data_IF_588847041122
#
_entry.id   IF_588847041122
#
_cell.length_a   1.000
_cell.length_b   1.000
_cell.length_c   1.000
_cell.angle_alpha   90.00
_cell.angle_beta   90.00
_cell.angle_gamma   90.00
#
_symmetry.space_group_name_H-M   'P 1'
#
loop_
_entity.id
_entity.type
_entity.pdbx_description
1 polymer ?
#
# COMPACT_ATOMS: atom_id res chain seq x y z
N UNK A 1 12.46 48.79 16.20
CA UNK A 1 13.72 48.21 16.89
C UNK A 1 13.47 46.56 16.16
N UNK A 2 14.16 46.50 14.82
CA UNK A 2 13.96 45.26 13.87
C UNK A 2 15.07 44.16 14.57
N UNK A 3 13.88 43.11 14.97
CA UNK A 3 14.37 41.54 15.52
C UNK A 3 14.63 40.55 14.19
N UNK A 4 15.88 40.46 13.19
CA UNK A 4 16.39 40.12 12.01
C UNK A 4 15.61 38.59 12.48
N UNK A 5 14.85 37.91 11.99
CA UNK A 5 14.73 36.65 11.85
C UNK A 5 16.66 35.70 11.56
N UNK A 6 17.00 35.11 12.47
CA UNK A 6 17.93 34.26 11.96
C UNK A 6 17.47 33.07 11.60
N UNK A 7 17.51 32.93 9.83
CA UNK A 7 18.06 31.23 9.69
C UNK A 7 19.24 31.22 10.11
N UNK A 8 19.13 30.04 11.06
CA UNK A 8 19.96 29.10 11.88
C UNK A 8 19.63 28.66 10.95
N UNK A 9 21.30 28.61 10.03
CA UNK A 9 21.65 27.39 9.26
C UNK A 9 22.28 26.40 9.98
N UNK A 10 21.53 25.52 10.56
CA UNK A 10 22.31 24.28 11.61
C UNK A 10 23.29 23.22 10.86
N UNK A 11 24.48 23.43 11.38
CA UNK A 11 25.66 22.63 10.92
C UNK A 11 25.61 21.43 10.18
N UNK A 12 26.28 20.78 9.50
CA UNK A 12 26.04 19.33 9.09
C UNK A 12 27.19 18.54 9.74
N UNK A 13 27.69 18.69 10.87
CA UNK A 13 28.51 18.43 11.85
C UNK A 13 27.93 17.84 12.97
N UNK A 14 26.72 17.86 13.68
CA UNK A 14 26.10 17.45 14.73
C UNK A 14 25.98 15.72 14.66
N UNK A 15 26.78 15.21 15.50
CA UNK A 15 26.53 13.47 15.59
C UNK A 15 25.32 12.50 15.13
N UNK A 16 24.28 13.36 16.11
CA UNK A 16 22.75 12.67 15.81
C UNK A 16 22.17 13.31 14.69
N UNK A 17 22.60 14.16 13.43
CA UNK A 17 22.11 14.90 12.71
C UNK A 17 22.50 13.86 11.65
N UNK A 18 23.89 13.53 11.75
CA UNK A 18 24.94 12.24 10.59
C UNK A 18 23.70 11.37 10.75
N UNK A 19 23.68 10.52 11.89
CA UNK A 19 23.30 9.54 11.83
C UNK A 19 21.96 9.19 11.49
N UNK A 20 21.10 10.31 11.94
CA UNK A 20 19.26 10.39 11.45
C UNK A 20 19.58 10.42 10.27
N UNK A 21 20.11 10.92 9.18
CA UNK A 21 20.92 11.12 7.63
C UNK A 21 21.12 9.89 7.14
N UNK A 22 21.86 9.60 7.57
CA UNK A 22 22.65 7.88 7.72
C UNK A 22 21.07 7.25 7.77
N UNK A 23 19.99 6.85 8.56
CA UNK A 23 19.31 5.94 9.15
C UNK A 23 18.07 6.19 7.82
N UNK A 24 17.54 7.26 7.76
CA UNK A 24 16.71 7.69 6.44
C UNK A 24 16.99 7.15 5.45
N UNK A 25 18.45 6.83 4.73
CA UNK A 25 19.38 6.77 3.41
C UNK A 25 18.73 5.20 3.48
N UNK A 26 19.08 4.32 5.04
CA UNK A 26 18.77 2.99 5.42
C UNK A 26 17.78 3.04 4.80
N UNK A 27 16.59 3.62 5.74
CA UNK A 27 15.24 3.12 5.35
C UNK A 27 14.90 2.98 3.85
N UNK A 28 15.16 4.53 3.04
CA UNK A 28 15.18 4.89 1.80
C UNK A 28 14.77 3.35 1.01
N UNK A 29 16.78 2.70 1.19
CA UNK A 29 16.88 2.07 0.56
C UNK A 29 16.27 0.25 0.79
N UNK A 30 15.63 0.24 2.06
CA UNK A 30 15.34 -0.84 2.52
C UNK A 30 13.82 -1.21 1.63
N UNK A 31 13.44 0.33 1.52
CA UNK A 31 11.88 0.13 1.33
C UNK A 31 12.03 0.19 0.00
N UNK A 32 12.99 1.05 -1.50
CA UNK A 32 12.74 0.30 -2.66
C UNK A 32 12.98 -1.18 -2.52
N UNK A 33 14.08 -1.62 -2.23
CA UNK A 33 13.74 -3.27 -2.29
C UNK A 33 12.40 -3.80 -1.42
N UNK A 34 11.84 -3.84 -0.35
CA UNK A 34 10.93 -4.27 -0.03
C UNK A 34 9.62 -3.93 -1.13
N UNK A 35 9.68 -2.83 -1.70
CA UNK A 35 8.60 -2.71 -2.76
C UNK A 35 8.69 -3.24 -3.75
N UNK A 36 10.01 -3.56 -4.35
CA UNK A 36 10.43 -4.13 -5.71
C UNK A 36 10.18 -5.90 -5.39
N UNK A 37 10.52 -6.64 -4.27
CA UNK A 37 11.09 -7.96 -4.06
C UNK A 37 9.61 -8.74 -2.56
N UNK A 38 9.65 -7.96 -2.04
CA UNK A 38 8.45 -8.24 -1.26
C UNK A 38 9.65 -8.54 -0.09
N UNK A 39 9.20 -8.24 1.39
CA UNK A 39 9.72 -8.26 2.51
C UNK A 39 10.52 -9.24 3.12
N UNK A 40 10.13 -10.52 2.39
CA UNK A 40 10.33 -11.86 3.25
C UNK A 40 11.47 -12.58 1.69
N UNK A 41 11.84 -11.99 0.42
CA UNK A 41 12.51 -12.32 -0.47
C UNK A 41 13.89 -11.40 0.04
N UNK A 42 14.04 -10.22 0.47
CA UNK A 42 14.99 -9.33 1.11
C UNK A 42 15.51 -10.15 1.93
N UNK A 43 17.07 -9.68 2.01
CA UNK A 43 17.75 -9.72 3.59
C UNK A 43 18.71 -8.42 3.74
N UNK A 44 18.86 -8.68 5.00
CA UNK A 44 19.90 -7.17 5.87
C UNK A 44 21.21 -7.25 5.05
N UNK A 45 21.50 -8.52 4.29
CA UNK A 45 23.03 -8.25 3.26
C UNK A 45 22.65 -7.83 2.30
N UNK A 46 21.48 -7.72 1.28
CA UNK A 46 21.30 -7.44 -0.11
C UNK A 46 21.22 -5.80 0.44
N UNK A 47 20.14 -5.36 1.00
CA UNK A 47 19.94 -3.86 1.54
C UNK A 47 21.69 -3.06 1.91
N UNK A 48 22.39 -3.66 2.83
CA UNK A 48 23.83 -3.53 3.01
C UNK A 48 24.64 -3.32 1.74
N UNK A 49 24.55 -4.49 1.06
CA UNK A 49 25.16 -4.57 -0.30
C UNK A 49 25.12 -3.29 -1.44
N UNK A 50 23.90 -2.82 -1.63
CA UNK A 50 22.95 -1.75 -2.32
C UNK A 50 23.89 -0.54 -1.59
N UNK A 51 23.74 -0.33 -0.39
CA UNK A 51 24.91 0.86 0.08
C UNK A 51 26.14 0.92 0.53
N UNK A 52 26.67 -0.25 -0.02
CA UNK A 52 28.13 -0.35 0.11
C UNK A 52 29.05 -0.04 1.65
N UNK A 53 27.92 -0.25 2.41
CA UNK A 53 27.62 -0.47 3.98
C UNK A 53 27.80 -2.50 4.44
N UNK A 54 28.67 -2.23 5.89
CA UNK A 54 28.70 -3.51 6.54
C UNK A 54 27.27 -4.39 7.17
N UNK A 55 26.84 -5.29 7.13
CA UNK A 55 25.87 -5.89 7.38
C UNK A 55 25.91 -5.49 8.98
N UNK A 56 26.98 -5.63 9.56
CA UNK A 56 27.40 -4.84 11.00
C UNK A 56 27.04 -3.82 11.46
N UNK A 57 26.96 -2.48 10.35
CA UNK A 57 26.80 -1.06 9.86
C UNK A 57 25.20 -1.14 10.34
N UNK A 58 24.13 -1.90 9.30
CA UNK A 58 23.00 -1.75 9.68
C UNK A 58 22.45 -2.62 11.02
N UNK A 59 23.33 -3.75 11.76
CA UNK A 59 22.74 -3.51 13.04
C UNK A 59 23.02 -2.61 14.23
N UNK A 60 23.76 -1.42 14.29
CA UNK A 60 23.94 -0.48 14.40
C UNK A 60 22.52 -0.22 15.05
N UNK A 61 21.81 0.34 13.37
CA UNK A 61 20.11 1.14 13.49
C UNK A 61 19.19 -0.04 13.65
N UNK A 62 18.95 -1.38 13.54
CA UNK A 62 17.90 -2.55 13.98
C UNK A 62 18.42 -3.69 14.37
N UNK A 63 17.68 -3.93 14.64
CA UNK A 63 17.65 -5.47 16.06
C UNK A 63 18.14 -6.74 15.03
N UNK A 64 16.62 -6.84 13.85
CA UNK A 64 16.41 -7.60 13.31
C UNK A 64 16.02 -7.00 11.65
N UNK A 65 15.73 -7.91 10.81
CA UNK A 65 14.98 -7.89 9.50
C UNK A 65 13.12 -7.14 9.76
N UNK A 66 12.63 -7.75 10.35
CA UNK A 66 11.80 -7.82 11.40
C UNK A 66 11.24 -6.10 11.54
N UNK A 67 12.12 -5.88 12.83
CA UNK A 67 12.67 -4.55 13.10
C UNK A 67 12.85 -3.08 11.96
N UNK A 68 13.90 -3.68 11.48
CA UNK A 68 13.87 -2.62 9.60
C UNK A 68 12.60 -2.63 9.44
N UNK A 69 11.42 -3.57 8.53
CA UNK A 69 10.81 -3.76 7.89
C UNK A 69 9.41 -2.32 9.00
N UNK A 70 9.38 -2.93 10.12
CA UNK A 70 8.28 -2.19 11.08
C UNK A 70 8.95 -0.92 10.75
N UNK A 71 10.51 -0.61 10.91
CA UNK A 71 11.02 1.01 10.86
C UNK A 71 10.55 1.56 9.73
N UNK A 72 10.48 0.89 8.53
CA UNK A 72 9.70 1.36 7.12
C UNK A 72 8.75 2.10 7.16
N UNK A 73 8.10 0.68 7.75
CA UNK A 73 6.38 1.20 8.08
C UNK A 73 6.15 2.45 8.50
N UNK A 74 6.73 2.49 9.83
CA UNK A 74 6.50 3.60 10.59
C UNK A 74 6.92 5.14 10.26
N UNK A 75 7.92 5.25 9.16
CA UNK A 75 8.73 5.82 8.58
C UNK A 75 7.45 6.78 7.51
N UNK A 76 6.30 5.45 7.10
CA UNK A 76 5.64 5.62 6.13
C UNK A 76 4.52 6.22 6.31
N UNK A 77 4.25 5.90 7.63
CA UNK A 77 2.51 6.37 8.26
C UNK A 77 3.32 7.95 8.93
N UNK A 78 4.32 8.47 9.51
CA UNK A 78 4.82 9.42 9.93
C UNK A 78 4.68 10.57 8.96
N UNK A 79 5.15 9.84 7.54
CA UNK A 79 5.59 11.06 6.21
C UNK A 79 3.92 11.51 5.77
N UNK A 80 3.00 10.32 6.00
CA UNK A 80 1.27 10.19 5.28
C UNK A 80 1.08 11.29 6.10
N UNK A 81 0.72 10.90 7.31
CA UNK A 81 -0.02 11.78 8.75
C UNK A 81 0.78 13.08 8.65
N UNK A 82 2.22 13.64 8.20
CA UNK A 82 2.47 14.86 7.79
C UNK A 82 2.26 15.24 7.53
N UNK A 83 1.64 14.72 5.85
CA UNK A 83 1.02 15.32 4.82
C UNK A 83 -0.55 15.50 4.59
N UNK A 84 -1.15 14.71 5.87
CA UNK A 84 -2.65 15.14 6.09
C UNK A 84 -2.48 16.14 6.70
N UNK A 85 -1.64 16.43 8.01
CA UNK A 85 -1.70 17.30 8.88
C UNK A 85 -1.77 18.74 8.18
N UNK A 86 -0.10 18.63 7.05
CA UNK A 86 0.06 19.94 6.92
C UNK A 86 -1.09 20.22 5.36
N UNK A 87 -1.81 19.48 4.93
CA UNK A 87 -3.42 19.88 3.98
C UNK A 87 -4.15 20.52 4.84
N UNK A 88 -4.65 19.63 6.35
CA UNK A 88 -5.95 19.94 7.05
C UNK A 88 -5.63 22.06 7.63
N UNK A 89 -4.53 21.89 7.76
CA UNK A 89 -3.78 23.34 8.22
C UNK A 89 -4.25 24.34 6.92
N UNK A 90 -4.11 23.56 5.73
CA UNK A 90 -4.28 25.34 4.94
C UNK A 90 -5.71 25.50 4.96
N UNK A 91 -5.44 27.03 4.54
CA UNK A 91 -6.64 27.69 4.22
C UNK A 91 -7.91 26.98 3.27
N UNK A 92 -8.76 26.80 3.15
CA UNK A 92 -9.69 26.68 1.91
C UNK A 92 -11.24 25.57 2.27
N UNK A 93 -11.70 25.15 1.28
CA UNK A 93 -12.72 24.46 1.93
C UNK A 93 -12.00 22.76 1.79
N UNK A 94 -12.63 22.06 3.29
CA UNK A 94 -12.39 20.61 3.02
C UNK A 94 -12.54 19.59 1.54
N UNK A 95 -12.76 20.26 0.73
CA UNK A 95 -12.57 19.82 -0.83
C UNK A 95 -10.80 20.42 -1.20
N UNK A 96 -10.73 21.22 -1.16
CA UNK A 96 -9.00 22.03 -1.05
C UNK A 96 -7.94 21.43 -0.53
N UNK A 97 -8.45 21.17 0.60
CA UNK A 97 -7.14 20.14 1.36
C UNK A 97 -6.99 18.73 1.33
N UNK A 98 -8.17 17.87 0.66
CA UNK A 98 -7.93 17.29 0.19
C UNK A 98 -7.09 17.07 -0.97
N UNK A 99 -7.21 18.17 -1.86
CA UNK A 99 -6.99 18.02 -3.30
C UNK A 99 -5.16 18.21 -2.93
N UNK A 100 -5.07 19.32 -2.08
CA UNK A 100 -3.95 19.27 -1.77
C UNK A 100 -2.71 18.21 -0.74
N UNK A 101 -3.33 17.18 0.04
CA UNK A 101 -2.98 16.15 0.32
C UNK A 101 -2.76 15.11 -0.39
N UNK A 102 -3.44 14.58 -1.73
CA UNK A 102 -3.40 13.72 -2.41
C UNK A 102 -2.51 14.12 -3.38
N UNK A 103 -2.29 15.72 -4.25
CA UNK A 103 -1.62 16.56 -5.14
C UNK A 103 -0.26 16.24 -4.15
N UNK A 104 -0.10 16.61 -3.32
CA UNK A 104 1.09 16.14 -2.55
C UNK A 104 2.03 14.50 -2.67
N UNK A 105 1.24 13.76 -2.41
CA UNK A 105 1.39 12.48 -2.00
C UNK A 105 1.93 12.35 -3.84
N UNK A 106 1.20 12.18 -4.16
CA UNK A 106 1.40 11.70 -6.28
C UNK A 106 2.65 12.79 -6.69
N UNK A 107 2.63 13.72 -5.62
CA UNK A 107 4.29 14.54 -6.46
C UNK A 107 5.38 13.93 -5.49
N UNK A 108 5.53 13.36 -4.43
CA UNK A 108 5.94 12.99 -3.70
C UNK A 108 6.75 11.37 -4.40
N UNK A 109 5.60 10.78 -4.87
CA UNK A 109 5.93 9.52 -5.85
C UNK A 109 6.34 9.23 -6.91
N UNK A 110 6.47 10.74 -7.68
CA UNK A 110 6.71 10.80 -9.13
C UNK A 110 8.48 11.48 -8.93
N UNK A 111 8.84 12.27 -7.84
CA UNK A 111 9.70 12.40 -7.35
C UNK A 111 11.12 11.77 -6.81
N UNK A 112 10.31 10.46 -5.80
CA UNK A 112 10.99 8.94 -6.02
C UNK A 112 10.72 8.20 -6.89
N UNK A 113 10.32 7.88 -7.85
CA UNK A 113 10.62 7.60 -9.51
C UNK A 113 11.86 8.22 -10.15
N UNK A 114 11.82 9.86 -9.72
CA UNK A 114 13.15 10.73 -10.77
C UNK A 114 14.52 10.69 -9.94
N UNK A 115 14.09 9.66 -8.57
CA UNK A 115 15.29 9.72 -7.26
C UNK A 115 15.54 11.30 -6.86
N UNK A 116 14.68 12.13 -7.16
CA UNK A 116 14.95 13.21 -6.26
C UNK A 116 14.28 13.30 -4.89
N UNK A 117 14.09 12.30 -4.64
CA UNK A 117 13.05 11.93 -3.34
C UNK A 117 13.48 10.74 -2.78
N UNK A 118 13.49 10.43 -1.38
CA UNK A 118 13.44 9.14 -0.60
C UNK A 118 12.33 8.14 -0.83
N UNK A 119 12.58 6.61 -0.85
CA UNK A 119 11.60 5.99 -1.25
C UNK A 119 10.70 5.57 0.22
N UNK A 120 9.37 5.25 0.06
CA UNK A 120 8.93 4.83 0.97
C UNK A 120 8.25 3.42 0.93
N UNK A 121 7.87 2.60 2.34
CA UNK A 121 7.50 1.39 2.04
C UNK A 121 6.35 1.40 1.97
N UNK A 122 5.69 0.62 0.61
CA UNK A 122 4.28 0.10 0.64
C UNK A 122 3.54 -0.94 1.29
N UNK A 123 2.49 -0.33 2.28
CA UNK A 123 2.03 -1.51 3.36
C UNK A 123 1.19 -2.49 3.03
N UNK A 124 2.03 -2.92 2.19
CA UNK A 124 1.10 -4.54 1.45
C UNK A 124 1.39 -5.23 2.28
N UNK A 125 2.09 -5.92 3.37
CA UNK A 125 2.62 -6.56 3.71
C UNK A 125 2.23 -6.80 5.33
N UNK A 126 1.67 -5.43 5.83
CA UNK A 126 1.39 -5.34 6.95
C UNK A 126 1.20 -6.86 7.84
N UNK A 127 -0.03 -7.50 7.33
CA UNK A 127 -0.37 -8.70 7.82
C UNK A 127 0.93 -9.66 8.11
N UNK A 128 2.02 -9.61 7.81
CA UNK A 128 3.19 -10.88 7.91
C UNK A 128 4.15 -10.01 8.99
N UNK A 129 3.94 -8.80 9.89
CA UNK A 129 4.31 -8.40 10.53
C UNK A 129 3.86 -9.42 12.20
N UNK A 130 4.38 -9.65 12.98
CA UNK A 130 4.18 -10.17 14.59
C UNK A 130 3.12 -9.18 14.83
N UNK A 131 2.16 -9.32 16.12
CA UNK A 131 1.31 -8.85 16.38
C UNK A 131 1.35 -7.49 16.95
N UNK A 132 2.64 -6.92 17.82
CA UNK A 132 2.54 -5.79 18.71
C UNK A 132 3.09 -4.84 17.35
N UNK A 133 4.06 -5.16 16.46
CA UNK A 133 4.20 -4.41 14.95
C UNK A 133 3.15 -3.94 14.23
N UNK A 134 2.40 -4.96 14.05
CA UNK A 134 1.06 -4.78 13.43
C UNK A 134 0.02 -3.71 13.78
N UNK A 135 -0.23 -3.80 15.32
CA UNK A 135 -0.86 -3.11 15.98
C UNK A 135 -0.70 -2.04 16.15
N UNK A 136 0.83 -1.43 16.17
CA UNK A 136 1.11 0.12 16.01
C UNK A 136 1.43 0.32 14.91
N UNK A 137 1.21 -0.16 13.94
CA UNK A 137 1.13 -0.21 12.33
C UNK A 137 -0.37 0.40 11.72
N UNK A 138 -0.98 -0.42 12.39
CA UNK A 138 -2.72 -0.20 12.39
C UNK A 138 -3.28 1.06 12.94
N UNK A 139 -2.59 1.47 14.09
CA UNK A 139 -2.95 2.71 15.09
C UNK A 139 -2.67 3.70 14.35
N UNK A 140 -1.17 3.75 14.05
CA UNK A 140 -0.67 5.10 12.83
C UNK A 140 -1.21 5.28 11.84
N UNK A 141 -2.03 4.18 10.96
CA UNK A 141 -2.93 3.97 9.96
C UNK A 141 -4.19 5.40 10.05
N UNK A 142 -4.82 4.36 11.46
CA UNK A 142 -5.72 4.97 11.55
C UNK A 142 -5.57 6.56 11.81
N UNK A 143 -4.69 7.33 12.34
CA UNK A 143 -4.30 8.31 12.56
C UNK A 143 -4.63 9.47 11.29
N UNK A 144 -3.99 8.68 10.35
CA UNK A 144 -4.04 9.29 9.14
C UNK A 144 -5.06 9.56 8.43
N UNK A 145 -5.48 8.93 8.46
CA UNK A 145 -7.20 8.35 7.84
C UNK A 145 -8.17 9.12 8.98
N UNK A 146 -8.26 9.44 9.86
CA UNK A 146 -8.80 10.32 10.66
C UNK A 146 -8.97 11.59 10.28
N UNK A 147 -7.34 12.35 10.04
CA UNK A 147 -7.20 13.52 9.63
C UNK A 147 -8.14 13.43 8.02
N UNK A 148 -7.55 12.43 7.38
CA UNK A 148 -8.54 12.87 5.91
C UNK A 148 -9.77 12.83 6.23
N UNK A 149 -10.34 11.98 6.99
CA UNK A 149 -11.80 12.06 6.86
C UNK A 149 -12.53 12.83 7.30
N UNK A 150 -11.68 13.91 8.54
CA UNK A 150 -12.19 15.76 9.28
C UNK A 150 -12.02 16.83 7.55
N UNK A 151 -11.13 16.37 6.99
CA UNK A 151 -11.33 17.30 5.41
C UNK A 151 -12.70 16.95 5.17
N UNK A 152 -12.97 15.41 4.88
CA UNK A 152 -13.86 15.20 3.99
C UNK A 152 -15.19 15.87 4.98
N UNK A 153 -15.27 15.63 5.99
CA UNK A 153 -16.89 16.09 6.92
C UNK A 153 -17.22 17.63 7.04
N UNK A 154 -15.70 18.15 6.89
CA UNK A 154 -15.49 19.79 6.63
C UNK A 154 -16.28 20.45 4.97
N UNK A 155 -15.50 19.32 4.18
CA UNK A 155 -16.32 19.57 2.99
C UNK A 155 -17.58 19.00 2.55
N UNK A 156 -18.03 18.62 3.54
CA UNK A 156 -19.70 17.63 3.29
C UNK A 156 -20.15 18.58 3.95
N UNK A 157 -19.98 19.81 5.22
CA UNK A 157 -20.72 20.60 6.01
C UNK A 157 -20.61 22.04 4.97
N UNK A 158 -19.43 21.75 4.77
CA UNK A 158 -19.52 23.22 3.84
C UNK A 158 -20.25 22.52 2.26
N UNK A 159 -20.95 22.28 1.66
CA UNK A 159 -21.34 21.70 0.73
C UNK A 159 -20.79 21.83 -0.16
N UNK A 160 -19.73 21.22 -0.38
CA UNK A 160 -18.48 21.65 -1.59
C UNK A 160 -18.13 19.88 -1.83
N UNK A 161 -18.54 19.05 -0.77
CA UNK A 161 -18.68 17.51 -1.39
C UNK A 161 -20.01 17.47 -1.05
N UNK A 162 -20.22 15.95 -1.68
CA UNK A 162 -21.52 15.80 -1.91
C UNK A 162 -22.08 15.00 -0.72
N UNK A 163 -23.37 14.96 -0.12
CA UNK A 163 -23.86 14.52 1.08
C UNK A 163 -23.47 12.69 0.73
N UNK A 164 -22.81 12.13 1.54
CA UNK A 164 -22.05 11.05 1.20
C UNK A 164 -21.16 10.45 2.68
N UNK A 165 -21.39 9.66 3.22
CA UNK A 165 -21.12 9.00 4.58
C UNK A 165 -19.34 9.06 4.20
N UNK A 166 -18.91 10.15 4.91
CA UNK A 166 -17.05 10.23 5.42
C UNK A 166 -16.26 9.31 5.23
N UNK A 167 -16.47 8.07 5.66
CA UNK A 167 -15.52 7.13 5.92
C UNK A 167 -15.59 6.39 4.61
N UNK A 168 -16.37 6.62 3.93
CA UNK A 168 -16.59 5.63 2.32
C UNK A 168 -15.75 6.49 1.69
N UNK A 169 -15.85 7.95 1.86
CA UNK A 169 -15.11 9.22 0.70
C UNK A 169 -13.44 8.26 1.08
N UNK A 170 -13.52 8.44 1.96
CA UNK A 170 -12.12 8.52 2.86
C UNK A 170 -11.34 7.24 2.54
N UNK A 171 -12.20 6.12 2.22
CA UNK A 171 -11.60 4.92 1.92
C UNK A 171 -11.48 5.05 0.76
N UNK A 172 -12.34 5.31 -0.41
CA UNK A 172 -12.26 5.40 -1.66
C UNK A 172 -10.99 6.14 -2.46
N UNK A 173 -10.67 7.52 -1.48
CA UNK A 173 -9.79 8.45 -1.79
C UNK A 173 -8.71 8.00 -1.82
N UNK A 174 -8.09 6.84 -0.41
CA UNK A 174 -7.12 6.24 -0.66
C UNK A 174 -6.85 4.72 -1.12
N UNK A 175 -8.14 4.38 -1.48
CA UNK A 175 -8.36 3.18 -2.14
C UNK A 175 -7.48 3.68 -3.94
N UNK A 176 -7.64 4.61 -4.10
CA UNK A 176 -7.02 5.15 -5.45
C UNK A 176 -5.38 5.28 -5.15
N UNK A 177 -5.21 5.94 -4.24
CA UNK A 177 -3.75 6.89 -4.46
C UNK A 177 -2.61 5.49 -3.52
N UNK A 178 -3.30 4.60 -2.79
CA UNK A 178 -2.12 3.54 -2.35
C UNK A 178 -1.93 2.64 -3.61
N UNK A 179 -2.96 2.28 -4.49
CA UNK A 179 -2.61 1.56 -5.51
C UNK A 179 -2.14 2.82 -6.86
N UNK A 180 -1.95 4.01 -7.23
CA UNK A 180 -1.18 4.55 -7.77
C UNK A 180 0.23 3.74 -7.96
N UNK A 181 0.63 3.40 -7.17
CA UNK A 181 2.27 2.60 -7.98
C UNK A 181 2.43 1.52 -8.60
N UNK A 182 1.10 1.17 -8.64
CA UNK A 182 1.11 -0.70 -9.06
C UNK A 182 0.65 -0.23 -10.84
N UNK A 183 -0.11 0.77 -11.07
CA UNK A 183 -0.59 1.04 -12.44
C UNK A 183 0.06 2.26 -12.82
N UNK A 184 0.86 2.90 -12.59
CA UNK A 184 1.77 3.94 -12.52
C UNK A 184 3.51 3.43 -13.04
N UNK A 185 3.35 3.37 -14.55
CA UNK A 185 4.13 2.45 -15.36
C UNK A 185 5.50 3.76 -16.37
N UNK A 186 6.28 3.34 -16.98
CA UNK A 186 7.15 4.10 -17.50
C UNK A 186 6.71 5.01 -18.98
N UNK A 187 5.15 4.34 -19.35
CA UNK A 187 4.02 5.43 -19.99
C UNK A 187 3.85 6.96 -19.55
N UNK A 188 3.05 6.28 -18.20
CA UNK A 188 2.56 7.31 -17.38
C UNK A 188 3.89 8.25 -16.37
N UNK A 189 4.94 7.53 -16.17
CA UNK A 189 6.21 8.16 -15.72
C UNK A 189 6.75 9.41 -16.61
N UNK A 190 6.10 9.72 -17.99
CA UNK A 190 6.81 10.39 -18.79
C UNK A 190 6.37 11.97 -18.87
N UNK A 191 5.02 11.50 -18.37
CA UNK A 191 3.72 12.49 -18.42
C UNK A 191 3.15 12.68 -17.04
N UNK A 192 4.07 12.64 -15.99
CA UNK A 192 3.63 12.25 -14.31
C UNK A 192 2.26 13.66 -13.93
N UNK A 193 2.91 15.03 -14.52
CA UNK A 193 2.14 15.68 -14.31
C UNK A 193 0.41 15.95 -14.89
N UNK A 194 0.29 15.52 -16.19
CA UNK A 194 -1.07 14.90 -17.02
C UNK A 194 -1.91 13.82 -15.94
N UNK A 195 -1.08 13.12 -15.38
CA UNK A 195 -1.09 11.44 -14.97
C UNK A 195 -2.39 11.96 -13.40
N UNK A 196 -1.28 12.70 -12.51
CA UNK A 196 -1.82 13.78 -11.55
C UNK A 196 -2.82 14.33 -11.45
N UNK A 197 -3.21 14.96 -12.74
CA UNK A 197 -4.17 15.92 -12.88
C UNK A 197 -5.33 15.49 -13.39
N UNK A 198 -5.31 14.39 -13.80
CA UNK A 198 -6.41 12.76 -14.28
C UNK A 198 -6.86 12.53 -12.81
N UNK A 199 -6.03 12.38 -12.55
CA UNK A 199 -6.48 11.50 -10.80
C UNK A 199 -7.11 12.19 -9.77
N UNK A 200 -6.66 13.80 -9.69
CA UNK A 200 -7.33 14.75 -8.80
C UNK A 200 -8.56 14.95 -9.46
N UNK A 201 -8.89 15.37 -11.10
CA UNK A 201 -10.25 15.57 -11.54
C UNK A 201 -11.23 14.17 -11.65
N UNK A 202 -10.75 13.21 -11.61
CA UNK A 202 -11.52 11.93 -11.29
C UNK A 202 -12.14 11.97 -9.90
N UNK A 203 -10.70 12.23 -8.74
CA UNK A 203 -11.61 12.42 -7.65
C UNK A 203 -12.27 13.40 -7.07
N UNK A 204 -12.14 14.79 -7.72
CA UNK A 204 -13.40 16.06 -7.37
C UNK A 204 -14.21 15.84 -8.56
N UNK A 205 -14.41 15.15 -9.85
CA UNK A 205 -15.12 15.88 -10.84
C UNK A 205 -15.96 14.48 -11.01
N UNK A 206 -15.21 13.27 -10.72
CA UNK A 206 -15.51 11.55 -11.38
C UNK A 206 -15.32 11.36 -13.04
N UNK A 207 -16.18 10.86 -13.23
CA UNK A 207 -15.91 10.16 -15.17
C UNK A 207 -17.26 10.61 -16.01
N UNK A 208 -18.08 11.20 -15.28
CA UNK A 208 -18.93 11.12 -16.06
C UNK A 208 -19.31 12.74 -16.60
N UNK A 209 -19.24 13.01 -18.00
CA UNK A 209 -18.86 14.44 -18.17
C UNK A 209 -20.17 15.50 -17.57
N UNK A 210 -21.28 14.89 -17.10
CA UNK A 210 -22.46 15.17 -16.61
C UNK A 210 -23.16 14.34 -15.58
N UNK A 211 -23.64 15.12 -14.55
CA UNK A 211 -24.23 14.18 -13.62
C UNK A 211 -25.20 12.87 -13.84
N UNK A 212 -24.69 11.77 -13.18
CA UNK A 212 -25.45 10.66 -13.73
C UNK A 212 -26.21 10.33 -12.83
N UNK A 213 -27.81 9.92 -12.96
CA UNK A 213 -28.34 9.25 -12.07
C UNK A 213 -28.42 8.02 -12.15
N UNK A 214 -27.75 7.30 -11.24
CA UNK A 214 -28.16 5.55 -11.41
C UNK A 214 -29.22 4.99 -11.36
N UNK A 215 -29.67 4.40 -12.42
CA UNK A 215 -31.05 3.49 -12.58
C UNK A 215 -30.11 2.26 -12.02
N UNK A 216 -31.31 1.45 -11.75
CA UNK A 216 -31.00 0.25 -11.19
C UNK A 216 -30.81 -0.81 -11.94
N UNK A 217 -29.38 -0.97 -11.58
CA UNK A 217 -28.29 -2.20 -12.30
C UNK A 217 -29.44 -3.70 -11.67
N UNK A 218 -30.00 -4.30 -12.46
CA UNK A 218 -30.45 -5.54 -12.03
C UNK A 218 -29.03 -6.53 -12.83
N UNK A 219 -28.33 -7.20 -11.37
CA UNK A 219 -27.16 -7.61 -11.78
C UNK A 219 -27.77 -9.12 -11.63
N UNK A 220 -27.34 -10.01 -12.56
CA UNK A 220 -27.62 -11.73 -12.13
C UNK A 220 -27.07 -12.02 -10.75
N UNK A 221 -27.88 -13.00 -10.46
CA UNK A 221 -27.62 -13.84 -9.72
C UNK A 221 -26.30 -14.44 -9.54
N UNK A 222 -25.17 -14.04 -8.94
CA UNK A 222 -24.05 -15.06 -9.15
C UNK A 222 -23.64 -16.67 -8.73
N UNK A 223 -25.09 -16.90 -8.07
CA UNK A 223 -25.08 -18.38 -8.15
C UNK A 223 -26.21 -19.56 -8.70
N UNK A 224 -25.35 -20.51 -9.43
CA UNK A 224 -25.40 -21.85 -9.56
C UNK A 224 -24.39 -23.07 -9.01
N UNK A 225 -24.93 -22.79 -7.59
CA UNK A 225 -23.95 -23.86 -6.91
C UNK A 225 -24.96 -25.41 -7.46
N UNK A 226 -23.71 -25.73 -8.66
CA UNK A 226 -24.19 -27.04 -9.03
C UNK A 226 -24.84 -28.41 -8.35
N UNK A 227 -25.75 -28.62 -7.74
CA UNK A 227 -25.57 -29.57 -6.49
C UNK A 227 -26.05 -31.01 -6.35
N UNK A 228 -24.92 -31.34 -7.92
CA UNK A 228 -25.09 -32.61 -8.53
C UNK A 228 -23.42 -33.46 -7.85
N UNK A 229 -23.79 -33.19 -6.58
CA UNK A 229 -22.66 -34.04 -5.83
C UNK A 229 -22.60 -35.21 -5.81
N UNK A 230 -23.25 -36.04 -6.41
CA UNK A 230 -22.51 -37.32 -7.03
C UNK A 230 -21.30 -37.36 -8.65
N UNK A 231 -21.57 -36.56 -9.27
CA UNK A 231 -20.51 -36.30 -10.22
C UNK A 231 -19.06 -36.19 -9.70
N UNK A 232 -18.22 -37.27 -9.86
CA UNK A 232 -16.95 -37.05 -9.36
C UNK A 232 -16.02 -36.24 -10.51
N UNK A 233 -16.43 -35.69 -11.60
CA UNK A 233 -15.86 -34.65 -12.15
C UNK A 233 -16.52 -33.10 -11.17
N UNK A 234 -17.38 -33.14 -11.06
CA UNK A 234 -17.72 -32.02 -10.37
C UNK A 234 -16.94 -32.03 -9.40
N UNK A 235 -16.90 -32.87 -8.17
CA UNK A 235 -16.63 -32.87 -7.29
C UNK A 235 -14.74 -32.30 -7.46
N UNK A 236 -14.04 -32.89 -8.27
CA UNK A 236 -13.00 -32.95 -8.53
C UNK A 236 -12.23 -31.07 -8.79
N UNK A 237 -13.31 -30.61 -9.67
CA UNK A 237 -13.66 -29.37 -10.18
C UNK A 237 -13.61 -28.30 -9.03
N UNK A 238 -14.82 -28.47 -7.71
CA UNK A 238 -15.08 -27.97 -6.71
C UNK A 238 -13.68 -27.92 -5.88
N UNK A 239 -12.97 -28.99 -5.52
CA UNK A 239 -11.85 -29.23 -4.86
C UNK A 239 -10.46 -28.02 -5.29
N UNK A 240 -10.35 -28.14 -7.01
CA UNK A 240 -9.44 -27.49 -7.30
C UNK A 240 -9.79 -26.21 -7.52
N UNK A 241 -11.07 -25.79 -7.79
CA UNK A 241 -11.20 -24.39 -7.18
C UNK A 241 -11.46 -24.02 -5.71
N UNK A 242 -11.69 -24.69 -4.99
CA UNK A 242 -11.19 -24.31 -3.29
C UNK A 242 -9.47 -24.10 -2.99
N UNK A 243 -8.81 -25.23 -3.80
CA UNK A 243 -7.30 -24.21 -3.74
C UNK A 243 -6.80 -23.05 -4.81
N UNK A 244 -7.75 -23.11 -5.83
CA UNK A 244 -7.50 -21.85 -6.71
C UNK A 244 -7.79 -20.62 -5.22
N UNK A 245 -9.39 -20.77 -4.90
CA UNK A 245 -10.01 -19.51 -4.60
C UNK A 245 -8.91 -18.92 -2.82
N UNK A 246 -8.39 -20.15 -2.02
CA UNK A 246 -7.19 -20.49 -1.34
C UNK A 246 -5.86 -19.69 -1.49
N UNK A 247 -5.24 -19.85 -2.58
CA UNK A 247 -4.64 -19.90 -3.35
C UNK A 247 -4.30 -18.16 -3.78
N UNK A 248 -5.28 -17.61 -4.40
CA UNK A 248 -5.10 -16.36 -4.57
C UNK A 248 -5.13 -15.35 -3.43
N UNK A 249 -5.89 -15.65 -2.56
CA UNK A 249 -6.29 -14.88 -0.73
C UNK A 249 -4.66 -15.02 -0.35
N UNK A 250 -4.01 -16.63 0.19
CA UNK A 250 -2.73 -16.19 0.55
C UNK A 250 -1.36 -15.13 -0.22
N UNK A 251 -1.51 -15.73 -1.46
CA UNK A 251 -0.96 -14.82 -2.49
C UNK A 251 -1.27 -13.57 -2.44
N UNK A 252 -2.07 -13.14 -2.32
CA UNK A 252 -2.39 -11.25 -2.55
C UNK A 252 -2.28 -11.03 -0.82
N UNK A 253 -2.16 -11.83 0.17
CA UNK A 253 -1.93 -11.72 1.53
C UNK A 253 -0.27 -11.75 1.84
N UNK A 254 0.35 -12.40 1.20
CA UNK A 254 1.66 -12.50 1.65
C UNK A 254 2.70 -12.27 0.46
N UNK A 255 2.44 -12.32 -0.98
CA UNK A 255 2.88 -12.20 -1.81
C UNK A 255 3.41 -13.67 -2.79
N UNK A 256 3.69 -13.92 -3.97
CA UNK A 256 3.71 -15.15 -4.08
C UNK A 256 4.82 -15.92 -3.46
N UNK A 257 6.54 -15.59 -3.44
CA UNK A 257 7.47 -16.11 -2.40
C UNK A 257 7.41 -16.76 -1.20
N UNK A 258 6.14 -15.28 -0.78
CA UNK A 258 6.00 -15.43 0.80
C UNK A 258 4.81 -16.77 1.40
N UNK A 259 3.89 -17.21 0.40
CA UNK A 259 2.80 -18.10 0.08
C UNK A 259 4.00 -19.31 0.34
N UNK A 260 3.46 -20.50 1.36
CA UNK A 260 4.00 -22.25 1.50
C UNK A 260 2.73 -22.77 0.81
N UNK A 261 2.96 -23.99 0.13
CA UNK A 261 1.86 -24.84 -0.03
C UNK A 261 1.26 -25.71 0.95
N UNK A 262 2.43 -25.69 1.71
CA UNK A 262 1.62 -26.24 3.02
C UNK A 262 0.82 -25.47 4.03
N UNK A 263 0.83 -24.33 3.94
CA UNK A 263 -0.28 -22.72 4.62
C UNK A 263 -1.45 -23.07 3.89
N UNK A 264 -1.40 -23.46 2.28
CA UNK A 264 -2.92 -23.32 1.87
C UNK A 264 -3.71 -24.71 1.79
N UNK A 265 -3.03 -26.05 2.16
CA UNK A 265 -3.30 -27.20 2.02
C UNK A 265 -3.85 -27.15 3.62
N UNK A 266 -3.34 -26.21 4.68
CA UNK A 266 -4.05 -26.47 5.76
C UNK A 266 -4.96 -25.84 6.25
N UNK A 267 -5.26 -24.23 5.15
CA UNK A 267 -6.00 -23.68 5.07
C UNK A 267 -7.49 -24.31 4.65
N UNK A 268 -7.30 -25.60 4.26
CA UNK A 268 -7.93 -26.39 3.61
C UNK A 268 -8.86 -27.65 4.11
N UNK A 269 -7.91 -27.58 5.65
CA UNK A 269 -7.90 -28.80 6.30
C UNK A 269 -7.76 -30.48 5.43
N UNK A 270 -7.05 -29.93 4.12
CA UNK A 270 -6.28 -31.41 3.52
C UNK A 270 -4.77 -31.62 4.02
N UNK A 271 -4.42 -33.04 3.59
CA UNK A 271 -2.89 -33.02 3.59
C UNK A 271 -2.06 -32.22 2.12
N UNK A 272 -1.16 -32.39 2.32
CA UNK A 272 0.06 -31.26 1.30
C UNK A 272 0.13 -32.97 -0.12
N UNK A 273 0.09 -33.51 0.55
CA UNK A 273 -0.41 -35.40 -0.59
C UNK A 273 -1.54 -35.02 -1.55
N UNK A 274 -2.65 -34.20 -0.85
CA UNK A 274 -4.03 -34.52 -1.49
C UNK A 274 -3.76 -33.35 -2.21
N UNK A 275 -3.02 -31.90 -1.94
CA UNK A 275 -2.56 -30.77 -3.29
C UNK A 275 -2.15 -31.23 -3.93
N UNK A 276 -0.96 -32.18 -3.89
CA UNK A 276 -0.22 -32.24 -5.04
C UNK A 276 -0.98 -33.14 -5.65
N UNK A 277 -2.08 -33.63 -5.59
CA UNK A 277 -2.72 -34.35 -6.46
C UNK A 277 -3.29 -33.77 -7.31
N UNK A 278 -3.84 -32.94 -6.94
CA UNK A 278 -4.79 -31.49 -7.85
C UNK A 278 -4.01 -30.33 -8.32
N UNK A 279 -2.59 -30.03 -7.90
CA UNK A 279 -2.06 -29.01 -8.28
C UNK A 279 -0.36 -29.60 -8.33
N UNK A 280 0.33 -29.66 -9.42
CA UNK A 280 1.51 -29.95 -9.41
C UNK A 280 2.95 -28.76 -8.55
N UNK A 281 2.70 -27.96 -8.91
CA UNK A 281 3.56 -26.83 -7.81
C UNK A 281 3.02 -25.84 -8.12
N UNK A 282 3.73 -24.72 -7.09
CA UNK A 282 3.40 -23.33 -6.65
C UNK A 282 2.60 -22.26 -7.70
N UNK A 283 3.75 -22.87 -8.68
CA UNK A 283 3.92 -21.83 -9.94
C UNK A 283 2.80 -22.06 -11.40
N UNK A 284 2.32 -23.69 -11.23
CA UNK A 284 1.07 -24.07 -11.65
C UNK A 284 0.19 -23.18 -11.19
N UNK A 285 -0.07 -23.61 -9.30
CA UNK A 285 -1.00 -23.07 -8.70
C UNK A 285 -1.28 -21.20 -8.90
N UNK A 286 -0.48 -20.53 -9.31
CA UNK A 286 -0.21 -19.34 -9.72
C UNK A 286 -0.96 -18.89 -10.78
N UNK A 287 -0.38 -19.51 -11.88
CA UNK A 287 -1.06 -19.68 -12.76
C UNK A 287 -2.55 -20.07 -13.35
N UNK A 288 -2.99 -20.66 -12.12
CA UNK A 288 -4.29 -20.86 -12.30
C UNK A 288 -5.23 -20.36 -11.63
N UNK A 289 -4.77 -19.45 -11.19
CA UNK A 289 -5.20 -18.24 -10.03
C UNK A 289 -4.95 -17.22 -10.78
N UNK A 290 -4.37 -16.90 -11.64
CA UNK A 290 -4.49 -15.44 -12.49
C UNK A 290 -5.35 -15.86 -13.71
N UNK A 291 -5.41 -17.20 -14.15
CA UNK A 291 -6.67 -18.20 -15.49
C UNK A 291 -8.01 -17.83 -15.11
N UNK A 292 -8.48 -17.93 -13.56
CA UNK A 292 -9.67 -17.74 -13.34
C UNK A 292 -10.23 -16.39 -12.91
N UNK A 293 -9.53 -15.25 -12.77
CA UNK A 293 -9.86 -14.36 -12.58
C UNK A 293 -9.79 -13.19 -14.07
#
# INVERSE_FOLDING_TARGET
MNSLNQHRITSPFVKGRQHQLKFQLILSEASQLFNWQGSRATTLADIAGTMNLTKTCLYYYVRNKEDLVHKCYVATCDMWLQRAIEANELPGSGLDKIISMIGGHLQQYASTLQSESPHFAMLTEVSSLNDECREDILKRWSEVVTVCRSMVEDGVKEGVIADLDPSVATLAIFSIIQWFPVWMNRKHAANVSSVMASVLSLVTDGLASEYHVFEDVDFPVLSDINEDSFNRDIQNYNKREAFYRVGSTHFNQKGYKGTSLDEIANSLDVTKGAFYYHIKNKEALLYQCFHRT
#
